data_IF_061465416449
#
_entry.id   IF_061465416449
#
_cell.length_a   1.000
_cell.length_b   1.000
_cell.length_c   1.000
_cell.angle_alpha   90.00
_cell.angle_beta   90.00
_cell.angle_gamma   90.00
#
_symmetry.space_group_name_H-M   'P 1'
#
loop_
_entity.id
_entity.type
_entity.pdbx_description
1 polymer ?
#
# COMPACT_ATOMS: atom_id res chain seq x y z
N UNK A 1 -9.93 -4.66 3.09
CA UNK A 1 -8.84 -3.84 3.64
C UNK A 1 -7.75 -5.13 2.76
N UNK A 2 -7.73 -6.07 3.30
CA UNK A 2 -6.60 -7.12 3.00
C UNK A 2 -6.54 -7.26 1.43
N UNK A 3 -7.44 -7.60 0.90
CA UNK A 3 -7.30 -7.97 -0.55
C UNK A 3 -6.50 -6.96 -1.44
N UNK A 4 -7.33 -5.45 -1.15
CA UNK A 4 -6.33 -4.41 -1.75
C UNK A 4 -5.14 -4.20 -1.75
N UNK A 5 -4.65 -4.47 -0.46
CA UNK A 5 -3.45 -4.16 0.09
C UNK A 5 -2.63 -5.72 -0.29
N UNK A 6 -2.81 -6.77 -0.50
CA UNK A 6 -2.39 -8.11 -1.60
C UNK A 6 -2.21 -7.78 -2.83
N UNK A 7 -3.56 -7.07 -3.13
CA UNK A 7 -3.18 -7.23 -4.88
C UNK A 7 -2.30 -5.44 -4.79
N UNK A 8 -1.89 -4.63 -4.00
CA UNK A 8 -1.71 -3.59 -4.59
C UNK A 8 -0.06 -3.36 -4.51
N UNK A 9 0.43 -4.44 -3.43
CA UNK A 9 1.94 -4.41 -2.92
C UNK A 9 2.36 -5.55 -3.78
N UNK A 10 1.57 -6.24 -4.79
CA UNK A 10 1.70 -7.54 -5.05
C UNK A 10 2.50 -8.38 -4.04
N UNK A 11 2.01 -8.43 -2.68
CA UNK A 11 1.83 -8.96 -1.82
C UNK A 11 1.51 -10.25 -2.08
N UNK A 12 1.79 -11.66 -0.57
CA UNK A 12 0.98 -12.68 -0.51
C UNK A 12 1.02 -12.36 1.48
N UNK A 13 -0.41 -13.55 1.78
CA UNK A 13 -0.48 -13.73 3.38
C UNK A 13 0.63 -14.74 3.70
N UNK A 14 1.21 -14.10 4.82
CA UNK A 14 2.21 -14.63 5.52
C UNK A 14 1.26 -15.45 7.13
N UNK A 15 0.41 -14.61 7.31
CA UNK A 15 -0.32 -15.00 8.36
C UNK A 15 -1.80 -14.47 8.64
N UNK A 16 -2.55 -15.14 8.80
CA UNK A 16 -4.14 -14.61 9.42
C UNK A 16 -4.61 -15.41 10.32
N UNK A 17 -5.23 -14.56 11.08
CA UNK A 17 -6.69 -15.44 11.80
C UNK A 17 -7.76 -14.43 11.96
N UNK A 18 -8.46 -14.40 12.99
CA UNK A 18 -9.93 -13.56 13.08
C UNK A 18 -9.53 -12.23 13.64
N UNK A 19 -8.20 -11.90 14.36
CA UNK A 19 -7.76 -10.44 14.55
C UNK A 19 -6.87 -10.00 13.85
N UNK A 20 -6.12 -10.83 13.40
CA UNK A 20 -4.85 -10.02 12.60
C UNK A 20 -4.60 -10.51 10.99
N UNK A 21 -3.98 -9.95 9.83
CA UNK A 21 -3.61 -10.28 8.81
C UNK A 21 -2.20 -9.80 8.51
N UNK A 22 -1.28 -10.61 7.65
CA UNK A 22 0.03 -9.98 8.03
C UNK A 22 0.87 -10.13 6.40
N UNK A 23 0.63 -9.26 5.95
CA UNK A 23 1.15 -9.35 4.89
C UNK A 23 2.58 -9.35 3.80
N UNK A 24 3.19 -9.77 3.16
CA UNK A 24 4.55 -9.55 2.61
C UNK A 24 4.98 -9.71 1.54
N UNK A 25 5.76 -8.98 0.46
CA UNK A 25 5.99 -9.03 -0.60
C UNK A 25 7.87 -9.39 -0.94
N UNK A 26 8.14 -9.74 0.10
CA UNK A 26 9.69 -10.47 -0.03
C UNK A 26 9.52 -11.27 0.82
N UNK A 27 11.20 -12.17 1.55
CA UNK A 27 11.61 -12.79 2.01
C UNK A 27 11.56 -12.35 3.58
N UNK A 28 11.01 -11.35 4.49
CA UNK A 28 10.61 -10.64 5.07
C UNK A 28 9.18 -11.45 6.18
N UNK A 29 8.99 -12.21 7.29
CA UNK A 29 7.95 -12.25 7.91
C UNK A 29 6.81 -11.77 7.19
N UNK A 30 6.85 -10.41 7.31
CA UNK A 30 5.87 -9.21 7.18
C UNK A 30 6.57 -8.20 6.74
N UNK A 31 5.99 -7.40 5.87
CA UNK A 31 5.89 -5.91 5.82
C UNK A 31 4.62 -5.08 6.37
N UNK A 32 3.38 -5.35 6.81
CA UNK A 32 2.27 -5.00 6.79
C UNK A 32 1.58 -5.84 7.62
N UNK A 33 1.18 -5.28 8.65
CA UNK A 33 0.04 -5.95 9.31
C UNK A 33 -1.80 -5.31 9.91
N UNK A 34 -2.50 -5.64 9.45
CA UNK A 34 -3.38 -5.20 9.52
C UNK A 34 -4.29 -6.17 10.50
N UNK A 35 -4.77 -4.86 11.91
CA UNK A 35 -5.06 -5.80 12.80
C UNK A 35 -6.56 -5.12 13.05
N UNK A 36 -7.21 -5.58 13.56
CA UNK A 36 -8.70 -5.61 13.88
C UNK A 36 -9.41 -5.77 15.79
N UNK A 37 -9.40 -4.31 15.93
CA UNK A 37 -10.09 -3.97 17.41
C UNK A 37 -11.12 -3.76 17.51
N UNK A 38 -12.24 -4.61 18.10
CA UNK A 38 -13.43 -4.41 18.29
C UNK A 38 -13.76 -2.86 19.22
N UNK A 39 -14.27 -2.11 18.65
CA UNK A 39 -14.87 -0.71 19.04
C UNK A 39 -14.23 0.24 18.53
N UNK A 40 -13.05 0.24 17.62
CA UNK A 40 -12.29 1.17 16.57
C UNK A 40 -13.08 2.21 16.17
N UNK A 41 -13.21 3.46 16.19
CA UNK A 41 -14.15 4.29 15.83
C UNK A 41 -13.23 4.83 14.41
N UNK A 42 -14.32 5.42 13.30
CA UNK A 42 -13.26 6.08 12.06
C UNK A 42 -12.41 7.05 12.22
N UNK A 43 -11.15 6.95 11.53
CA UNK A 43 -10.10 8.43 11.98
C UNK A 43 -10.94 9.61 11.63
N UNK A 44 -10.60 10.65 12.40
CA UNK A 44 -11.13 11.99 12.58
C UNK A 44 -9.79 12.42 11.78
N UNK A 45 -10.39 13.11 10.59
CA UNK A 45 -9.28 14.03 9.67
C UNK A 45 -8.55 15.08 9.63
N UNK A 46 -9.19 15.76 10.60
CA UNK A 46 -8.42 16.81 11.13
C UNK A 46 -7.53 16.69 12.63
N UNK A 47 -7.29 15.56 13.00
CA UNK A 47 -6.36 15.73 13.74
C UNK A 47 -4.58 14.84 13.02
N UNK A 48 -3.22 14.96 13.76
CA UNK A 48 -2.57 14.81 13.32
C UNK A 48 -2.23 12.96 13.54
N UNK A 49 -1.49 12.60 12.19
CA UNK A 49 -1.35 11.20 12.15
C UNK A 49 -0.36 10.79 10.95
N UNK A 50 -0.63 9.80 10.74
CA UNK A 50 -0.03 9.27 9.10
C UNK A 50 -0.88 9.40 8.29
N UNK A 51 0.00 10.09 6.84
CA UNK A 51 -0.52 10.94 6.11
C UNK A 51 -0.42 9.33 4.59
N UNK A 52 0.78 9.18 4.40
CA UNK A 52 1.02 8.73 3.66
C UNK A 52 2.51 7.56 3.74
N UNK A 53 2.32 6.28 2.84
CA UNK A 53 3.79 5.81 2.79
C UNK A 53 4.26 5.83 1.76
N UNK A 54 5.49 6.04 1.23
CA UNK A 54 6.09 6.27 0.14
C UNK A 54 6.60 5.02 -0.14
N UNK A 55 7.09 4.06 -1.13
CA UNK A 55 8.05 3.25 -1.70
C UNK A 55 8.55 3.40 -3.09
N UNK A 56 10.12 3.64 -3.11
CA UNK A 56 11.08 3.50 -3.88
C UNK A 56 10.96 2.96 -4.48
N UNK A 57 11.33 2.96 -6.39
CA UNK A 57 11.77 2.38 -7.02
C UNK A 57 13.01 2.42 -7.68
N UNK A 58 13.88 1.93 -7.99
CA UNK A 58 15.10 1.60 -8.51
C UNK A 58 15.23 2.55 -10.01
N UNK A 59 14.53 2.99 -10.56
CA UNK A 59 14.75 3.64 -11.75
C UNK A 59 13.01 3.89 -12.64
N UNK A 60 12.78 5.16 -12.89
CA UNK A 60 11.12 5.57 -13.80
C UNK A 60 10.55 4.35 -14.48
N UNK A 61 11.25 3.54 -15.24
CA UNK A 61 10.67 2.42 -16.03
C UNK A 61 10.29 1.70 -14.81
N UNK A 62 10.71 1.30 -14.16
CA UNK A 62 10.05 0.45 -12.42
C UNK A 62 8.91 0.67 -11.84
N UNK A 63 8.84 1.99 -11.62
CA UNK A 63 7.61 2.97 -11.23
C UNK A 63 6.56 2.34 -12.42
N UNK A 64 6.81 2.99 -13.27
CA UNK A 64 6.11 3.00 -14.74
C UNK A 64 5.36 1.44 -14.42
N UNK A 65 6.37 0.47 -14.36
CA UNK A 65 5.42 -1.24 -14.71
C UNK A 65 5.02 -1.32 -13.38
N UNK A 66 5.04 -0.74 -12.46
CA UNK A 66 4.56 -0.80 -11.09
C UNK A 66 3.39 0.08 -11.26
N UNK A 67 3.06 0.51 -12.07
CA UNK A 67 1.69 1.71 -12.47
C UNK A 67 0.72 0.93 -13.65
N UNK A 68 1.13 -0.01 -14.62
CA UNK A 68 0.87 -0.79 -15.39
C UNK A 68 0.18 -1.71 -14.75
N UNK A 69 0.81 -2.54 -13.50
CA UNK A 69 0.49 -3.38 -13.18
C UNK A 69 -0.62 -3.35 -12.25
N UNK A 70 -0.36 -2.28 -11.65
CA UNK A 70 -2.11 -1.86 -10.54
C UNK A 70 -2.76 -1.86 -11.24
N UNK A 71 -2.61 -0.89 -12.25
CA UNK A 71 -4.25 -0.53 -13.37
C UNK A 71 -4.60 -1.33 -13.93
N UNK A 72 -3.71 -2.80 -14.10
CA UNK A 72 -4.41 -4.51 -14.92
C UNK A 72 -4.86 -4.82 -13.68
N UNK A 73 -4.98 -4.65 -12.68
CA UNK A 73 -6.07 -5.28 -11.13
C UNK A 73 -7.06 -3.95 -11.21
N UNK A 74 -7.48 -3.21 -11.57
CA UNK A 74 -8.18 -1.81 -11.16
C UNK A 74 -7.69 -0.93 -10.20
N UNK A 75 -6.89 -1.04 -9.77
CA UNK A 75 -6.34 0.26 -8.98
C UNK A 75 -5.64 1.19 -9.87
N UNK A 76 -6.65 2.20 -10.03
CA UNK A 76 -6.06 3.50 -10.78
C UNK A 76 -5.18 4.37 -9.59
N UNK A 77 -4.77 5.19 -10.10
CA UNK A 77 -4.07 6.41 -9.30
C UNK A 77 -4.94 7.41 -9.24
N UNK A 78 -5.15 8.16 -7.94
CA UNK A 78 -5.76 9.50 -7.77
C UNK A 78 -5.37 10.92 -8.11
N UNK A 79 -3.84 10.68 -7.74
CA UNK A 79 -2.93 11.72 -8.23
C UNK A 79 -1.52 11.49 -8.88
N UNK A 80 -1.14 11.56 -9.92
CA UNK A 80 0.48 11.71 -10.78
C UNK A 80 1.23 13.01 -10.57
N UNK A 81 2.74 13.18 -9.67
CA UNK A 81 3.27 14.33 -9.79
C UNK A 81 4.64 14.25 -9.88
N UNK A 82 4.76 15.00 -10.84
CA UNK A 82 6.57 15.10 -10.85
C UNK A 82 6.77 16.56 -9.66
N UNK A 83 8.06 15.91 -8.69
CA UNK A 83 8.27 17.30 -7.39
C UNK A 83 9.28 17.87 -7.90
N UNK A 84 10.18 17.33 -9.23
CA UNK A 84 11.13 17.77 -9.50
C UNK A 84 12.28 17.04 -9.59
N UNK A 85 12.74 16.75 -8.02
CA UNK A 85 13.76 15.98 -7.98
C UNK A 85 13.52 13.79 -7.91
N UNK A 86 11.77 13.53 -7.54
CA UNK A 86 11.66 12.76 -7.76
C UNK A 86 10.04 12.68 -8.49
N UNK A 87 10.12 11.35 -8.96
CA UNK A 87 8.41 10.97 -9.63
C UNK A 87 7.62 10.61 -8.99
N UNK A 88 6.07 10.61 -8.55
CA UNK A 88 5.26 9.91 -7.62
C UNK A 88 4.37 9.77 -8.27
N UNK A 89 3.67 8.75 -8.22
CA UNK A 89 2.32 8.09 -8.17
C UNK A 89 1.36 7.81 -6.94
N UNK A 90 0.43 8.66 -7.01
CA UNK A 90 -0.60 8.34 -5.63
C UNK A 90 -1.79 7.58 -5.77
N UNK A 91 -2.07 6.55 -4.72
CA UNK A 91 -3.78 5.26 -4.68
C UNK A 91 -3.92 5.90 -3.91
#
# INVERSE_FOLDING_TARGET
MRDSYVSFLGGRIAYENSMAVFITYDEEHHRIALLQFPGTKPKVKTTCGLEHLAYSFSSLTDLLLAYRQRRNVGTEPYWSFNHGPTTSIYY
#
